data_IF_370637742509
#
_entry.id   IF_370637742509
#
_cell.length_a   1.000
_cell.length_b   1.000
_cell.length_c   1.000
_cell.angle_alpha   90.00
_cell.angle_beta   90.00
_cell.angle_gamma   90.00
#
_symmetry.space_group_name_H-M   'P 1'
#
loop_
_entity.id
_entity.type
_entity.pdbx_description
1 polymer ?
#
# COMPACT_ATOMS: atom_id res chain seq x y z
N UNK A 1 0.84 -28.59 -94.67
CA UNK A 1 1.58 -27.50 -93.42
C UNK A 1 -0.07 -26.86 -92.68
N UNK A 2 0.24 -27.10 -91.35
CA UNK A 2 -0.41 -26.50 -91.01
C UNK A 2 -0.49 -25.32 -89.90
N UNK A 3 -1.57 -24.41 -89.56
CA UNK A 3 -1.29 -23.36 -88.97
C UNK A 3 -1.77 -23.46 -87.69
N UNK A 4 -0.80 -22.68 -86.56
CA UNK A 4 -1.04 -23.02 -85.26
C UNK A 4 -2.31 -22.18 -84.53
N UNK A 5 -2.98 -22.34 -83.74
CA UNK A 5 -4.29 -21.79 -82.91
C UNK A 5 -4.01 -20.62 -82.57
N UNK A 6 -4.57 -19.75 -81.80
CA UNK A 6 -4.49 -18.71 -81.38
C UNK A 6 -4.66 -18.82 -79.86
N UNK A 7 -3.81 -18.74 -78.66
CA UNK A 7 -4.29 -18.85 -77.41
C UNK A 7 -4.72 -17.51 -76.95
N UNK A 8 -5.94 -17.38 -76.54
CA UNK A 8 -6.99 -16.45 -75.87
C UNK A 8 -6.10 -16.18 -74.49
N UNK A 9 -6.15 -15.23 -73.95
CA UNK A 9 -5.25 -14.99 -72.60
C UNK A 9 -6.81 -14.78 -71.84
N UNK A 10 -6.09 -14.95 -70.51
CA UNK A 10 -7.33 -14.67 -69.29
C UNK A 10 -7.98 -13.97 -69.00
N UNK A 11 -7.68 -12.28 -70.00
CA UNK A 11 -7.75 -11.00 -69.64
C UNK A 11 -8.87 -10.90 -70.43
N UNK A 12 -9.51 -11.38 -71.83
CA UNK A 12 -10.09 -11.24 -72.80
C UNK A 12 -11.34 -11.93 -72.27
N UNK A 13 -11.35 -12.91 -71.75
CA UNK A 13 -12.19 -13.77 -71.07
C UNK A 13 -13.23 -12.78 -70.10
N UNK A 14 -12.86 -11.97 -68.92
CA UNK A 14 -13.13 -11.56 -68.16
C UNK A 14 -14.20 -9.61 -68.96
N UNK A 15 -13.71 -9.48 -70.00
CA UNK A 15 -14.47 -7.95 -70.80
C UNK A 15 -15.57 -8.52 -71.29
N UNK A 16 -15.83 -9.78 -71.46
CA UNK A 16 -17.78 -10.32 -72.29
C UNK A 16 -18.36 -10.86 -71.20
N UNK A 17 -17.99 -10.58 -70.07
CA UNK A 17 -19.65 -10.88 -68.94
C UNK A 17 -20.13 -9.75 -67.81
N UNK A 18 -19.45 -8.48 -68.51
CA UNK A 18 -19.41 -7.23 -68.18
C UNK A 18 -21.23 -6.35 -69.00
N UNK A 19 -21.64 -7.02 -69.88
CA UNK A 19 -22.46 -6.01 -70.56
C UNK A 19 -24.02 -6.91 -70.72
N UNK A 20 -24.75 -7.54 -69.35
CA UNK A 20 -26.06 -8.02 -69.36
C UNK A 20 -26.90 -8.75 -68.26
N UNK A 21 -26.85 -7.61 -67.28
CA UNK A 21 -27.61 -7.71 -66.02
C UNK A 21 -27.77 -5.83 -65.30
N UNK A 22 -28.38 -5.10 -66.47
CA UNK A 22 -28.82 -3.71 -66.20
C UNK A 22 -30.49 -4.42 -66.03
N UNK A 23 -30.74 -5.08 -64.98
CA UNK A 23 -32.53 -5.31 -64.23
C UNK A 23 -32.68 -5.48 -63.27
N UNK A 24 -33.59 -4.48 -62.84
CA UNK A 24 -33.96 -3.94 -61.13
C UNK A 24 -33.74 -4.89 -60.39
N UNK A 25 -32.26 -4.74 -59.38
CA UNK A 25 -33.17 -5.66 -58.41
C UNK A 25 -32.34 -4.29 -57.07
N UNK A 26 -33.42 -3.27 -56.66
CA UNK A 26 -33.60 -2.56 -55.07
C UNK A 26 -33.37 -3.82 -54.22
N UNK A 27 -32.03 -3.91 -53.84
CA UNK A 27 -31.32 -4.95 -52.58
C UNK A 27 -31.78 -3.80 -51.53
N UNK A 28 -32.32 -3.89 -50.69
CA UNK A 28 -32.48 -3.48 -49.35
C UNK A 28 -31.31 -3.44 -48.99
N UNK A 29 -30.32 -3.01 -48.90
CA UNK A 29 -28.96 -3.20 -48.01
C UNK A 29 -29.70 -3.71 -46.72
N UNK A 30 -29.95 -4.18 -45.52
CA UNK A 30 -30.02 -4.77 -44.39
C UNK A 30 -28.50 -4.19 -43.95
N UNK A 31 -27.87 -3.17 -43.45
CA UNK A 31 -26.86 -3.00 -43.05
C UNK A 31 -27.11 -3.63 -41.70
N UNK A 32 -26.36 -4.61 -41.86
CA UNK A 32 -26.18 -5.36 -40.36
C UNK A 32 -26.06 -4.70 -39.33
N UNK A 33 -25.51 -4.84 -38.16
CA UNK A 33 -26.29 -4.00 -37.14
C UNK A 33 -24.65 -4.04 -36.68
N UNK A 34 -23.72 -2.87 -37.04
CA UNK A 34 -22.44 -2.34 -36.29
C UNK A 34 -22.91 -3.05 -35.29
N UNK A 35 -22.09 -4.17 -35.09
CA UNK A 35 -21.36 -4.72 -33.69
C UNK A 35 -21.06 -3.32 -32.82
N UNK A 36 -21.59 -2.65 -32.10
CA UNK A 36 -21.10 -1.87 -31.01
C UNK A 36 -19.71 -2.54 -30.60
N UNK A 37 -18.53 -1.76 -31.07
CA UNK A 37 -16.99 -2.04 -30.48
C UNK A 37 -16.93 -2.18 -29.05
N UNK A 38 -17.10 -2.92 -28.52
CA UNK A 38 -17.06 -2.97 -27.08
C UNK A 38 -15.85 -1.97 -26.06
N UNK A 39 -16.81 -1.19 -25.63
CA UNK A 39 -15.47 0.13 -24.83
C UNK A 39 -14.62 -0.50 -24.54
N UNK A 40 -12.81 -0.04 -24.43
CA UNK A 40 -11.99 -0.57 -24.08
C UNK A 40 -11.67 0.18 -22.55
N UNK A 41 -10.90 -0.90 -21.73
CA UNK A 41 -11.00 -0.02 -19.92
C UNK A 41 -9.46 -0.92 -20.02
N UNK A 42 -8.32 -0.13 -19.86
CA UNK A 42 -6.79 -0.40 -19.40
C UNK A 42 -6.98 0.01 -18.34
N UNK A 43 -6.62 -1.29 -16.86
CA UNK A 43 -6.29 -1.36 -15.53
C UNK A 43 -5.14 -1.69 -15.51
N UNK A 44 -4.44 -0.59 -14.59
CA UNK A 44 -3.21 -1.35 -13.68
C UNK A 44 -3.29 -1.22 -12.65
N UNK A 45 -2.93 -2.65 -12.19
CA UNK A 45 -2.89 -3.21 -10.87
C UNK A 45 -1.54 -3.17 -9.79
N UNK A 46 -1.17 -2.75 -9.24
CA UNK A 46 0.19 -3.45 -8.74
C UNK A 46 -0.02 -4.64 -7.99
N UNK A 47 1.43 -5.21 -7.93
CA UNK A 47 1.61 -6.62 -7.62
C UNK A 47 2.20 -6.86 -6.34
N UNK A 48 1.16 -7.85 -5.02
CA UNK A 48 1.97 -7.58 -3.92
C UNK A 48 1.74 -8.94 -3.16
N UNK A 49 0.20 -9.61 -3.26
CA UNK A 49 -0.27 -10.39 -2.29
C UNK A 49 -1.22 -11.53 -3.48
N UNK A 50 -0.59 -12.99 -3.99
CA UNK A 50 -1.11 -13.52 -4.99
C UNK A 50 -2.42 -13.36 -4.49
N UNK A 51 -2.94 -13.72 -3.50
CA UNK A 51 -4.85 -14.24 -3.11
C UNK A 51 -5.00 -12.70 -3.32
N UNK A 52 -5.02 -11.47 -2.40
CA UNK A 52 -5.51 -10.47 -2.97
C UNK A 52 -5.20 -9.73 -4.53
N UNK A 53 -4.33 -10.05 -5.23
CA UNK A 53 -3.97 -9.71 -6.56
C UNK A 53 -5.03 -10.26 -7.63
N UNK A 54 -5.29 -11.40 -7.31
CA UNK A 54 -6.37 -12.49 -8.05
C UNK A 54 -7.70 -11.93 -7.59
N UNK A 55 -7.89 -11.77 -6.23
CA UNK A 55 -9.36 -11.39 -5.89
C UNK A 55 -9.87 -10.09 -6.56
N UNK A 56 -9.01 -8.92 -7.07
CA UNK A 56 -8.74 -7.61 -7.49
C UNK A 56 -8.97 -7.95 -9.01
N UNK A 57 -8.25 -8.93 -9.78
CA UNK A 57 -8.20 -9.41 -11.29
C UNK A 57 -9.69 -9.95 -11.50
N UNK A 58 -9.82 -10.79 -10.86
CA UNK A 58 -11.30 -11.67 -10.70
C UNK A 58 -12.46 -10.57 -10.71
N UNK A 59 -13.05 -9.85 -9.92
CA UNK A 59 -13.75 -8.80 -9.87
C UNK A 59 -13.45 -7.74 -11.32
N UNK A 60 -12.62 -7.44 -11.25
CA UNK A 60 -12.41 -7.18 -12.97
C UNK A 60 -12.88 -8.09 -14.00
N UNK A 61 -12.99 -8.90 -14.11
CA UNK A 61 -12.56 -9.64 -15.00
C UNK A 61 -14.36 -9.59 -14.99
N UNK A 62 -14.94 -9.92 -13.66
CA UNK A 62 -16.16 -10.38 -13.63
C UNK A 62 -17.00 -9.17 -13.85
N UNK A 63 -16.62 -7.82 -13.80
CA UNK A 63 -17.18 -6.62 -13.69
C UNK A 63 -17.31 -6.40 -15.38
N UNK A 64 -16.43 -6.61 -15.98
CA UNK A 64 -15.87 -5.84 -17.58
C UNK A 64 -16.96 -7.41 -18.29
N UNK A 65 -17.07 -8.24 -17.91
CA UNK A 65 -18.19 -9.25 -18.57
C UNK A 65 -19.56 -8.89 -18.51
N UNK A 66 -19.87 -8.25 -17.00
CA UNK A 66 -21.28 -8.00 -16.47
C UNK A 66 -21.66 -6.72 -17.53
N UNK A 67 -20.57 -5.84 -17.88
CA UNK A 67 -20.86 -4.36 -18.25
C UNK A 67 -20.78 -4.52 -19.90
N UNK A 68 -20.26 -5.62 -20.61
CA UNK A 68 -20.04 -5.86 -22.21
C UNK A 68 -18.55 -4.83 -22.46
N UNK A 69 -17.46 -4.32 -21.59
CA UNK A 69 -16.01 -4.34 -21.55
C UNK A 69 -15.17 -5.12 -22.18
N UNK A 70 -14.37 -4.69 -23.06
CA UNK A 70 -13.14 -4.67 -23.55
C UNK A 70 -12.24 -4.49 -22.48
N UNK A 71 -11.77 -5.27 -21.09
CA UNK A 71 -10.98 -5.12 -20.49
C UNK A 71 -9.65 -5.59 -20.57
N UNK A 72 -8.33 -4.52 -20.41
CA UNK A 72 -7.00 -5.28 -20.32
C UNK A 72 -6.63 -5.00 -18.81
N UNK A 73 -6.10 -5.80 -18.01
CA UNK A 73 -5.44 -5.49 -16.97
C UNK A 73 -3.98 -5.67 -17.30
N UNK A 74 -3.15 -5.01 -16.53
CA UNK A 74 -1.48 -5.07 -16.45
C UNK A 74 -1.16 -4.94 -14.94
N UNK A 75 -0.70 -6.39 -14.61
CA UNK A 75 -0.44 -6.28 -13.11
C UNK A 75 1.25 -6.56 -13.26
N UNK A 76 1.70 -5.30 -12.30
CA UNK A 76 2.84 -4.42 -12.31
C UNK A 76 3.61 -4.62 -11.05
N UNK A 77 4.45 -5.19 -10.70
CA UNK A 77 5.28 -5.46 -9.51
C UNK A 77 5.53 -3.85 -8.83
N UNK A 78 5.15 -3.95 -7.60
CA UNK A 78 5.11 -2.73 -6.66
C UNK A 78 6.15 -1.63 -6.94
N UNK A 79 7.10 -2.28 -6.97
CA UNK A 79 8.87 -1.42 -7.01
C UNK A 79 8.89 -0.67 -8.54
N UNK A 80 8.25 -1.53 -9.35
CA UNK A 80 8.16 -1.37 -11.14
C UNK A 80 7.51 -0.22 -10.78
N UNK A 81 6.21 -0.18 -10.09
CA UNK A 81 5.01 0.68 -10.83
C UNK A 81 4.99 2.23 -11.50
N UNK A 82 5.84 2.68 -10.09
CA UNK A 82 6.31 4.09 -10.43
C UNK A 82 7.33 4.67 -11.80
N UNK A 83 8.26 3.93 -12.22
CA UNK A 83 8.89 3.89 -13.09
C UNK A 83 7.89 3.89 -14.76
N UNK A 84 7.47 2.64 -14.10
CA UNK A 84 6.77 2.39 -15.69
C UNK A 84 5.64 3.22 -15.82
N UNK A 85 4.92 3.35 -14.89
CA UNK A 85 3.99 4.53 -15.48
C UNK A 85 3.95 5.96 -15.72
N UNK A 86 5.51 6.47 -14.84
CA UNK A 86 6.30 7.60 -15.66
C UNK A 86 6.41 7.63 -16.97
N UNK A 87 6.86 6.40 -17.76
CA UNK A 87 7.08 5.96 -19.28
C UNK A 87 6.18 6.10 -19.61
N UNK A 88 4.90 5.27 -18.82
CA UNK A 88 4.02 5.38 -20.11
C UNK A 88 3.14 6.89 -19.95
N UNK A 89 3.62 7.50 -19.24
CA UNK A 89 2.85 9.43 -19.19
C UNK A 89 3.89 10.02 -20.39
N UNK A 90 5.34 9.98 -20.36
CA UNK A 90 6.04 10.69 -21.40
C UNK A 90 5.71 9.83 -23.02
N UNK A 91 5.20 8.53 -22.89
CA UNK A 91 5.05 7.84 -24.14
C UNK A 91 3.87 8.29 -24.61
N UNK A 92 2.96 8.98 -23.87
CA UNK A 92 1.35 9.12 -24.15
C UNK A 92 0.83 8.09 -23.88
N UNK A 93 1.03 6.79 -23.32
CA UNK A 93 0.40 5.62 -23.60
C UNK A 93 -0.53 5.10 -22.36
N UNK A 94 -0.89 5.77 -21.54
CA UNK A 94 -1.46 5.63 -20.15
C UNK A 94 -2.80 4.64 -19.72
N UNK A 95 -2.68 4.10 -18.71
CA UNK A 95 -3.81 3.24 -18.90
C UNK A 95 -5.06 4.55 -18.25
N UNK A 96 -6.34 3.83 -18.35
CA UNK A 96 -7.25 4.03 -17.81
C UNK A 96 -7.50 4.87 -16.34
N UNK A 97 -7.44 3.86 -15.87
CA UNK A 97 -7.37 3.27 -14.09
C UNK A 97 -6.00 2.79 -13.53
N UNK A 98 -5.81 3.51 -12.08
CA UNK A 98 -4.28 3.36 -11.38
C UNK A 98 -4.91 2.64 -10.53
N UNK A 99 -3.72 1.88 -9.67
CA UNK A 99 -4.20 1.00 -8.64
C UNK A 99 -2.52 1.54 -7.51
N UNK A 100 -2.31 2.69 -8.02
CA UNK A 100 -0.65 2.44 -7.05
C UNK A 100 -0.30 3.89 -7.51
N UNK A 101 1.10 4.92 -6.44
CA UNK A 101 1.36 5.99 -6.93
C UNK A 101 0.28 7.57 -6.59
N UNK A 102 -0.99 7.06 -6.28
CA UNK A 102 -1.43 8.18 -6.51
C UNK A 102 -1.81 9.68 -6.13
N UNK A 103 -0.81 9.59 -4.96
CA UNK A 103 -0.23 11.03 -4.36
C UNK A 103 0.92 11.47 -4.90
N UNK A 104 2.16 10.98 -5.64
CA UNK A 104 3.16 11.29 -6.93
C UNK A 104 2.11 11.64 -8.22
N UNK A 105 1.05 11.03 -8.95
CA UNK A 105 0.54 11.04 -9.65
C UNK A 105 -0.41 12.52 -10.13
N UNK A 106 -1.17 12.77 -8.38
CA UNK A 106 -2.14 13.65 -8.30
C UNK A 106 -0.78 15.31 -8.60
N UNK A 107 0.26 15.13 -7.60
CA UNK A 107 1.31 16.00 -7.59
C UNK A 107 1.45 16.88 -8.60
N UNK A 108 1.86 15.77 -9.74
CA UNK A 108 1.93 16.09 -10.94
C UNK A 108 1.03 16.19 -12.28
N UNK A 109 -0.30 16.33 -11.51
CA UNK A 109 -1.64 17.01 -12.21
C UNK A 109 -1.85 16.01 -13.17
N UNK A 110 -1.71 14.58 -12.76
CA UNK A 110 -1.82 12.95 -14.03
C UNK A 110 -3.02 12.88 -13.59
N UNK A 111 -4.28 13.06 -12.94
CA UNK A 111 -5.06 12.31 -12.29
C UNK A 111 -6.51 13.19 -12.68
N UNK A 112 -7.61 12.86 -13.10
CA UNK A 112 -8.63 13.13 -13.01
C UNK A 112 -9.64 13.30 -11.92
N UNK A 113 -10.64 14.57 -11.96
CA UNK A 113 -11.16 14.56 -9.88
C UNK A 113 -11.92 13.74 -10.35
N UNK A 114 -12.51 13.31 -9.13
CA UNK A 114 -13.26 12.16 -8.76
C UNK A 114 -14.17 12.73 -7.38
N UNK A 115 -14.28 14.16 -7.11
CA UNK A 115 -15.15 14.94 -6.03
C UNK A 115 -16.37 14.02 -6.59
N UNK A 116 -17.05 13.94 -7.30
CA UNK A 116 -18.40 13.51 -7.98
C UNK A 116 -18.60 12.32 -6.80
N UNK A 117 -17.86 11.01 -6.71
CA UNK A 117 -18.11 10.11 -6.63
C UNK A 117 -17.70 9.67 -5.16
N UNK A 118 -16.51 10.45 -4.58
CA UNK A 118 -16.20 10.55 -2.84
C UNK A 118 -17.06 10.79 -2.35
N UNK A 119 -18.33 11.84 -2.83
CA UNK A 119 -19.45 12.59 -1.82
C UNK A 119 -19.86 11.41 -2.04
N UNK A 120 -20.41 10.82 -2.64
CA UNK A 120 -21.31 9.88 -3.38
C UNK A 120 -21.39 8.62 -2.55
N UNK A 121 -19.76 7.92 -2.47
CA UNK A 121 -19.59 7.18 -1.42
C UNK A 121 -19.93 7.16 -0.06
N UNK A 122 -18.88 8.36 0.29
CA UNK A 122 -19.49 9.27 1.69
C UNK A 122 -20.58 9.43 2.30
N UNK A 123 -22.04 10.00 1.19
CA UNK A 123 -23.19 9.51 1.68
C UNK A 123 -24.10 8.32 1.74
N UNK A 124 -23.82 6.97 0.45
CA UNK A 124 -23.96 5.75 0.68
C UNK A 124 -23.65 4.98 1.66
N UNK A 125 -22.60 5.44 2.45
CA UNK A 125 -21.89 4.41 3.01
C UNK A 125 -21.51 4.98 4.36
N UNK A 126 -22.51 5.72 4.59
CA UNK A 126 -22.23 6.02 6.18
C UNK A 126 -21.17 7.27 6.42
N UNK A 127 -20.54 7.43 5.41
CA UNK A 127 -19.09 8.41 5.63
C UNK A 127 -17.63 7.62 5.71
N UNK A 128 -16.59 8.60 5.60
CA UNK A 128 -15.15 7.81 5.76
C UNK A 128 -14.55 7.52 7.27
N UNK A 129 -13.88 6.81 7.20
CA UNK A 129 -13.19 6.47 8.17
C UNK A 129 -11.91 7.15 8.80
N UNK A 130 -11.82 7.29 9.79
CA UNK A 130 -10.64 7.96 10.53
C UNK A 130 -10.27 9.39 9.74
N UNK A 131 -8.21 8.86 9.26
CA UNK A 131 -8.32 10.25 8.58
C UNK A 131 -8.23 10.11 6.72
N UNK A 132 -9.06 9.17 6.36
CA UNK A 132 -8.94 8.72 4.85
C UNK A 132 -9.15 10.08 4.54
N UNK A 133 -10.57 11.15 4.61
CA UNK A 133 -10.61 12.40 4.26
C UNK A 133 -9.68 13.25 4.31
N UNK A 134 -8.92 13.34 5.49
CA UNK A 134 -7.52 14.09 5.19
C UNK A 134 -6.42 14.00 4.23
N UNK A 135 -6.30 12.65 3.60
CA UNK A 135 -5.29 12.12 2.73
C UNK A 135 -5.63 12.40 1.74
N UNK A 136 -7.31 12.24 1.38
CA UNK A 136 -7.73 12.37 -0.35
C UNK A 136 -8.43 13.97 -0.74
N UNK A 137 -8.86 14.46 0.36
CA UNK A 137 -8.91 15.69 0.35
C UNK A 137 -8.04 16.70 0.03
N UNK A 138 -7.92 17.93 -0.88
CA UNK A 138 -7.23 18.75 -0.91
C UNK A 138 -7.77 19.78 -0.46
N UNK A 139 -6.73 21.25 -0.39
CA UNK A 139 -6.95 22.02 0.20
C UNK A 139 -8.45 23.05 -0.34
N UNK A 140 -8.49 22.95 -1.29
CA UNK A 140 -9.92 23.38 -2.31
C UNK A 140 -11.27 22.29 -2.05
N UNK A 141 -10.86 21.50 -1.65
CA UNK A 141 -11.72 20.04 -1.31
C UNK A 141 -11.96 19.40 -2.68
N UNK A 142 -11.05 18.89 -3.35
CA UNK A 142 -11.13 18.03 -4.81
C UNK A 142 -10.87 16.80 -4.21
N UNK A 143 -10.53 15.80 -5.33
CA UNK A 143 -10.70 14.59 -4.58
C UNK A 143 -9.76 13.92 -6.42
N UNK A 144 -8.65 13.64 -6.18
CA UNK A 144 -8.29 12.92 -7.43
C UNK A 144 -8.05 11.19 -7.29
N UNK A 145 -8.33 10.52 -6.00
CA UNK A 145 -8.46 9.32 -5.30
C UNK A 145 -8.99 9.00 -5.16
N UNK A 146 -9.55 7.32 -5.22
CA UNK A 146 -10.38 6.71 -4.08
C UNK A 146 -9.84 6.06 -3.43
N UNK A 147 -9.02 6.25 -1.98
CA UNK A 147 -9.20 4.99 -0.94
C UNK A 147 -9.66 3.80 -1.02
N UNK A 148 -9.39 2.73 -0.75
CA UNK A 148 -10.29 1.25 -0.88
C UNK A 148 -9.45 0.70 0.79
N UNK A 149 -8.65 1.32 1.02
CA UNK A 149 -7.85 0.28 2.31
C UNK A 149 -6.85 1.12 3.14
N UNK A 150 -6.95 0.74 4.40
CA UNK A 150 -5.87 1.35 5.17
C UNK A 150 -5.09 0.08 5.63
N UNK A 151 -3.62 -0.11 5.75
CA UNK A 151 -2.78 -1.00 6.19
C UNK A 151 -1.73 -0.15 6.88
N UNK A 152 -0.60 -0.58 7.53
CA UNK A 152 0.43 -0.63 8.47
C UNK A 152 0.94 -1.66 9.65
N UNK A 153 2.63 -1.21 9.46
CA UNK A 153 2.42 -2.45 11.02
C UNK A 153 2.04 -1.95 12.15
N UNK A 154 1.52 -3.11 13.08
CA UNK A 154 0.88 -3.60 14.19
C UNK A 154 1.95 -4.35 15.18
N UNK A 155 1.48 -4.14 16.47
CA UNK A 155 2.08 -4.97 17.34
C UNK A 155 1.36 -6.02 17.38
N UNK A 156 2.30 -7.56 16.74
CA UNK A 156 1.75 -8.63 16.81
C UNK A 156 2.30 -9.48 18.12
N UNK A 157 2.27 -10.33 18.54
CA UNK A 157 2.35 -10.76 19.61
C UNK A 157 2.11 -12.09 20.39
N UNK A 158 2.90 -12.86 20.99
CA UNK A 158 2.59 -14.31 21.37
C UNK A 158 1.98 -14.29 22.98
N UNK A 159 0.51 -13.82 22.01
CA UNK A 159 -0.45 -14.41 23.45
C UNK A 159 -0.57 -15.39 24.81
N UNK A 160 -0.57 -16.50 24.05
CA UNK A 160 -0.11 -17.73 25.01
C UNK A 160 1.09 -17.48 25.89
N UNK A 161 2.43 -16.87 25.50
CA UNK A 161 3.42 -16.51 26.17
C UNK A 161 3.15 -15.71 27.37
N UNK A 162 3.00 -14.53 26.70
CA UNK A 162 1.99 -13.37 27.85
C UNK A 162 1.52 -13.74 28.95
N UNK A 163 0.31 -14.49 28.52
CA UNK A 163 -0.93 -15.66 29.72
C UNK A 163 0.22 -16.65 30.45
N UNK A 164 1.39 -17.04 30.07
CA UNK A 164 2.19 -17.63 30.90
C UNK A 164 3.22 -16.79 31.92
N UNK A 165 3.66 -15.71 31.21
CA UNK A 165 4.23 -15.04 31.99
C UNK A 165 3.32 -14.20 32.98
N UNK A 166 1.83 -14.42 32.94
CA UNK A 166 0.81 -13.52 33.67
C UNK A 166 0.83 -11.72 33.15
N UNK A 167 1.38 -11.50 32.15
CA UNK A 167 0.61 -10.30 31.34
C UNK A 167 0.08 -10.63 30.23
N UNK A 168 -1.18 -9.55 30.79
CA UNK A 168 -2.16 -9.03 29.35
C UNK A 168 -1.69 -8.26 28.57
N UNK A 169 -1.81 -9.11 27.39
CA UNK A 169 -1.83 -7.76 25.74
C UNK A 169 -2.57 -7.33 25.95
N UNK A 170 -2.81 -5.70 24.92
CA UNK A 170 -1.84 -5.05 24.67
C UNK A 170 -0.70 -4.96 25.47
N UNK A 171 1.04 -4.50 25.65
CA UNK A 171 1.62 -3.69 26.36
C UNK A 171 1.20 -2.40 25.70
N UNK A 172 0.57 -1.30 26.84
CA UNK A 172 0.17 -0.18 26.91
C UNK A 172 1.56 0.88 26.37
N UNK A 173 2.57 0.93 26.60
CA UNK A 173 3.46 1.69 26.54
C UNK A 173 4.82 0.98 25.55
N UNK A 174 5.45 1.75 25.53
CA UNK A 174 6.78 1.00 25.10
C UNK A 174 7.66 0.52 25.92
N UNK A 175 7.99 0.92 27.27
CA UNK A 175 8.43 0.83 28.41
C UNK A 175 7.62 -0.51 28.74
N UNK A 176 6.14 -0.59 28.47
CA UNK A 176 5.93 -2.06 29.18
C UNK A 176 5.74 -2.71 28.12
N UNK A 177 6.18 -2.42 26.82
CA UNK A 177 6.75 -3.50 25.69
C UNK A 177 7.80 -4.12 25.84
N UNK A 178 8.51 -3.68 26.79
CA UNK A 178 10.16 -3.68 26.82
C UNK A 178 10.04 -4.64 27.73
N UNK A 179 9.19 -4.32 29.42
CA UNK A 179 9.10 -5.16 30.35
C UNK A 179 8.43 -6.33 30.42
N UNK A 180 7.45 -6.48 29.38
CA UNK A 180 6.75 -7.66 28.83
C UNK A 180 8.03 -8.95 28.11
N UNK A 181 9.09 -7.76 27.18
CA UNK A 181 9.51 -8.76 26.49
C UNK A 181 10.71 -9.37 26.90
N UNK A 182 11.74 -8.64 28.00
CA UNK A 182 12.08 -8.93 29.26
C UNK A 182 11.47 -10.09 30.13
N UNK A 183 10.39 -10.13 30.41
CA UNK A 183 9.81 -11.18 31.40
C UNK A 183 9.55 -12.75 30.23
N UNK A 184 9.14 -12.00 29.29
CA UNK A 184 8.45 -13.73 28.45
C UNK A 184 9.45 -14.14 27.81
N UNK A 185 10.85 -13.49 26.95
CA UNK A 185 11.90 -14.31 26.48
C UNK A 185 12.73 -15.27 27.37
N UNK A 186 13.03 -16.28 26.17
CA UNK A 186 14.20 -17.51 26.30
C UNK A 186 15.42 -17.41 25.79
N UNK A 187 16.17 -16.64 25.82
CA UNK A 187 17.09 -16.84 24.78
C UNK A 187 17.82 -17.81 25.28
N UNK A 188 18.81 -18.45 23.60
CA UNK A 188 18.97 -18.20 22.78
C UNK A 188 17.76 -18.79 22.35
N UNK A 189 16.45 -19.28 22.45
CA UNK A 189 15.81 -20.08 21.65
C UNK A 189 14.08 -18.95 21.42
N UNK A 190 14.35 -18.52 22.00
CA UNK A 190 13.23 -17.30 22.17
C UNK A 190 13.18 -15.43 22.48
N UNK A 191 13.16 -14.84 21.48
CA UNK A 191 13.90 -13.58 21.87
C UNK A 191 12.59 -12.69 22.11
N UNK A 192 12.69 -11.63 22.75
CA UNK A 192 11.35 -11.01 23.39
C UNK A 192 11.27 -9.84 22.01
N UNK A 193 11.93 -9.27 21.31
CA UNK A 193 11.34 -8.46 20.12
C UNK A 193 12.24 -8.59 19.16
N UNK A 194 11.13 -9.47 18.28
CA UNK A 194 12.13 -8.83 16.75
C UNK A 194 11.69 -8.05 15.83
N UNK A 195 12.79 -7.45 16.02
CA UNK A 195 12.43 -5.85 14.98
C UNK A 195 13.96 -5.69 14.82
N UNK A 196 13.62 -4.79 13.16
CA UNK A 196 15.17 -5.05 12.56
C UNK A 196 15.74 -3.72 12.74
N UNK A 197 16.97 -3.98 12.80
CA UNK A 197 17.95 -2.45 12.92
C UNK A 197 18.70 -2.52 11.69
N UNK A 198 18.54 -2.13 10.59
CA UNK A 198 18.70 -2.31 9.08
C UNK A 198 18.86 -1.09 8.46
N UNK A 199 19.41 -1.31 7.04
CA UNK A 199 19.01 -0.49 5.65
C UNK A 199 18.03 -0.28 5.09
N UNK A 200 17.10 -1.55 5.73
CA UNK A 200 15.50 -2.10 4.96
C UNK A 200 14.53 -0.80 5.72
N UNK A 201 13.40 -1.04 4.80
CA UNK A 201 12.45 -0.06 5.28
C UNK A 201 11.51 -0.23 6.42
N UNK A 202 11.41 -1.93 7.06
CA UNK A 202 10.79 -2.63 8.09
C UNK A 202 11.42 -1.83 9.26
N UNK A 203 12.86 -1.24 9.33
CA UNK A 203 13.42 -0.92 10.47
C UNK A 203 12.67 0.70 10.71
N UNK A 204 11.77 1.42 9.70
CA UNK A 204 10.94 2.29 10.33
C UNK A 204 10.02 2.55 11.66
N UNK A 205 9.91 1.51 12.27
CA UNK A 205 9.41 1.53 13.31
C UNK A 205 10.25 1.97 14.39
N UNK A 206 11.15 2.21 14.33
CA UNK A 206 12.11 3.30 15.61
C UNK A 206 12.20 4.58 15.13
N UNK A 207 11.81 5.05 13.90
CA UNK A 207 11.84 6.46 13.96
C UNK A 207 9.90 6.80 14.00
N UNK A 208 9.50 5.75 13.80
CA UNK A 208 7.59 5.67 14.26
C UNK A 208 7.96 5.59 15.86
N UNK A 209 8.69 5.22 16.47
CA UNK A 209 8.88 5.11 18.10
C UNK A 209 9.22 6.07 18.66
N UNK A 210 10.53 7.02 17.71
CA UNK A 210 11.56 8.04 18.22
C UNK A 210 10.27 9.38 18.39
N UNK A 211 9.41 9.37 16.99
CA UNK A 211 8.34 10.00 17.07
C UNK A 211 7.26 10.76 18.44
N UNK A 212 6.86 9.10 18.58
CA UNK A 212 6.05 8.88 19.72
C UNK A 212 6.86 10.07 21.18
N UNK A 213 7.90 10.01 21.08
CA UNK A 213 8.89 10.75 22.04
C UNK A 213 8.97 12.22 21.74
N UNK A 214 7.63 13.19 20.70
CA UNK A 214 8.04 14.12 20.07
C UNK A 214 8.72 14.61 19.87
N UNK A 215 9.77 13.70 18.46
CA UNK A 215 10.86 14.36 17.86
C UNK A 215 10.29 14.35 16.70
N UNK A 216 10.58 15.27 16.00
CA UNK A 216 9.84 15.62 14.65
C UNK A 216 11.12 16.03 13.72
N UNK A 217 11.42 15.67 12.23
CA UNK A 217 12.10 15.72 11.36
C UNK A 217 12.26 17.17 10.79
N UNK A 218 10.61 17.77 10.41
CA UNK A 218 10.86 19.05 9.48
C UNK A 218 9.43 19.88 10.39
N UNK A 219 9.46 21.08 10.05
CA UNK A 219 8.31 21.96 10.47
C UNK A 219 7.14 21.46 9.96
N UNK A 220 5.76 22.25 10.02
CA UNK A 220 4.61 21.85 9.53
C UNK A 220 4.58 22.15 8.40
N UNK A 221 5.43 22.82 7.62
CA UNK A 221 4.96 22.80 6.13
C UNK A 221 5.97 21.45 5.03
N UNK A 222 6.75 20.97 6.06
CA UNK A 222 7.50 19.44 5.22
C UNK A 222 9.05 20.48 4.49
N UNK A 223 8.81 21.47 5.26
CA UNK A 223 10.15 21.92 3.32
C UNK A 223 11.83 22.59 4.84
N UNK A 224 11.24 22.95 6.01
CA UNK A 224 12.34 22.65 6.60
C UNK A 224 12.94 21.95 7.62
N UNK A 225 14.29 21.67 7.61
CA UNK A 225 14.77 20.36 8.78
C UNK A 225 14.38 21.28 10.40
N UNK A 226 13.78 20.57 11.03
CA UNK A 226 13.55 21.47 12.52
C UNK A 226 14.26 19.71 13.46
N UNK A 227 15.09 18.83 13.04
CA UNK A 227 15.45 17.60 13.74
C UNK A 227 16.33 18.06 15.04
N UNK A 228 17.13 18.79 14.36
CA UNK A 228 18.35 19.91 15.41
C UNK A 228 17.37 20.38 16.65
N UNK A 229 16.19 21.36 16.46
CA UNK A 229 15.50 21.58 17.43
C UNK A 229 15.20 20.00 18.79
N UNK A 230 14.89 19.27 18.45
CA UNK A 230 14.30 18.08 18.70
C UNK A 230 15.26 17.27 19.79
N UNK A 231 16.64 17.54 19.85
CA UNK A 231 17.23 16.74 20.49
C UNK A 231 16.87 16.19 21.60
N UNK A 232 16.44 17.48 22.47
CA UNK A 232 15.87 16.71 24.11
C UNK A 232 15.08 15.31 23.80
N UNK A 233 14.25 15.73 23.09
CA UNK A 233 13.15 14.85 22.82
C UNK A 233 13.69 12.68 21.67
N UNK A 234 15.05 13.71 21.19
CA UNK A 234 15.48 12.23 20.81
C UNK A 234 16.73 11.87 21.93
N UNK A 235 16.96 12.76 22.82
CA UNK A 235 18.09 12.02 23.76
C UNK A 235 17.06 11.36 25.14
N UNK A 236 16.02 11.49 25.50
CA UNK A 236 14.73 10.65 26.00
C UNK A 236 14.39 9.04 25.25
N UNK A 237 14.30 9.28 23.54
CA UNK A 237 14.25 8.10 22.74
C UNK A 237 15.61 7.17 22.69
N UNK A 238 16.29 8.03 22.64
CA UNK A 238 17.72 7.40 22.77
C UNK A 238 18.36 6.40 24.03
N UNK A 239 17.90 7.65 25.06
CA UNK A 239 17.87 6.68 26.35
C UNK A 239 16.73 5.08 26.52
N UNK A 240 15.97 5.18 25.93
CA UNK A 240 15.22 3.58 25.81
C UNK A 240 15.58 3.29 24.64
N UNK A 241 16.40 3.59 23.68
CA UNK A 241 16.77 2.52 22.82
C UNK A 241 18.05 1.87 23.11
N UNK A 242 18.83 2.51 24.19
CA UNK A 242 20.24 1.93 24.57
C UNK A 242 19.41 0.82 25.76
N UNK A 243 18.20 0.81 26.69
CA UNK A 243 17.72 0.01 27.26
C UNK A 243 17.70 -1.03 26.71
N UNK A 244 16.90 -0.85 25.38
CA UNK A 244 16.49 -2.59 24.71
C UNK A 244 17.59 -2.38 24.13
N UNK A 245 18.25 -2.36 23.68
CA UNK A 245 19.75 -3.08 23.01
C UNK A 245 20.54 -3.48 23.70
N UNK A 246 20.33 -3.29 24.95
CA UNK A 246 21.28 -3.66 26.13
C UNK A 246 20.88 -5.19 27.06
N UNK A 247 19.74 -4.65 26.62
CA UNK A 247 18.69 -6.03 27.96
C UNK A 247 18.70 -6.87 27.03
N UNK A 248 19.25 -7.32 25.47
CA UNK A 248 18.96 -8.73 24.97
C UNK A 248 17.89 -9.08 24.62
N UNK A 249 16.85 -7.85 24.41
CA UNK A 249 15.89 -8.82 24.12
C UNK A 249 15.76 -8.65 22.25
N UNK A 250 16.89 -8.36 21.62
CA UNK A 250 16.77 -8.15 20.37
C UNK A 250 17.86 -9.93 19.59
N UNK A 251 17.10 -10.52 18.65
CA UNK A 251 17.78 -11.71 18.47
C UNK A 251 19.72 -11.16 18.09
N UNK A 252 20.19 -11.97 17.85
CA UNK A 252 21.69 -11.60 17.23
C UNK A 252 21.43 -11.57 15.38
N UNK A 253 22.23 -10.55 14.89
CA UNK A 253 21.91 -9.97 13.63
C UNK A 253 21.05 -9.01 13.30
N UNK A 254 19.92 -8.83 14.05
CA UNK A 254 18.99 -7.68 13.64
C UNK A 254 19.67 -6.63 12.68
N UNK A 255 20.66 -6.10 13.01
CA UNK A 255 21.80 -4.89 12.28
C UNK A 255 21.28 -5.49 11.01
N UNK A 256 21.83 -7.06 10.16
CA UNK A 256 21.48 -6.90 8.68
C UNK A 256 20.10 -7.80 8.13
N UNK A 257 19.38 -7.59 9.21
CA UNK A 257 17.74 -8.43 8.95
C UNK A 257 17.59 -7.55 7.86
N UNK A 258 17.15 -8.80 6.36
CA UNK A 258 15.87 -7.77 5.55
C UNK A 258 14.55 -7.73 5.80
N UNK A 259 13.73 -7.02 5.25
CA UNK A 259 12.17 -6.83 5.28
C UNK A 259 11.39 -8.26 5.45
N UNK A 260 12.20 -9.43 5.38
CA UNK A 260 11.38 -10.89 5.48
C UNK A 260 11.89 -11.65 6.82
N UNK A 261 12.22 -10.86 7.33
CA UNK A 261 13.47 -11.66 8.72
C UNK A 261 12.60 -11.51 9.90
N UNK A 262 11.34 -10.56 10.33
CA UNK A 262 10.49 -10.34 11.17
C UNK A 262 9.44 -11.14 10.98
N UNK A 263 8.75 -11.33 9.79
CA UNK A 263 8.36 -12.64 9.30
C UNK A 263 8.75 -13.87 9.91
N UNK A 264 9.51 -14.27 9.34
CA UNK A 264 10.45 -15.13 9.41
C UNK A 264 10.71 -15.94 10.70
N UNK A 265 11.36 -15.12 11.28
CA UNK A 265 11.44 -14.96 12.79
C UNK A 265 10.58 -15.58 13.77
N UNK A 266 9.12 -14.63 13.59
CA UNK A 266 7.89 -15.04 14.11
C UNK A 266 7.26 -16.41 13.92
N UNK A 267 6.76 -16.63 12.84
CA UNK A 267 6.65 -17.80 11.92
C UNK A 267 7.58 -19.20 12.28
N UNK A 268 8.72 -19.13 12.65
CA UNK A 268 9.31 -19.68 13.18
C UNK A 268 9.51 -20.06 15.12
N UNK A 269 8.27 -19.27 15.68
CA UNK A 269 8.52 -18.66 17.19
C UNK A 269 9.37 -18.70 18.11
N UNK A 270 10.49 -17.67 17.59
CA UNK A 270 11.43 -17.46 17.74
C UNK A 270 11.56 -16.10 18.55
N UNK A 271 9.94 -15.69 18.59
CA UNK A 271 9.65 -14.05 18.81
C UNK A 271 8.45 -13.61 19.81
N UNK A 272 8.65 -13.29 20.57
CA UNK A 272 7.32 -13.23 21.43
C UNK A 272 6.69 -11.73 20.62
N UNK A 273 6.90 -10.82 20.20
CA UNK A 273 6.75 -9.62 20.09
C UNK A 273 7.41 -9.17 18.36
N UNK A 274 6.40 -8.95 17.39
CA UNK A 274 7.62 -8.80 16.05
C UNK A 274 6.41 -7.13 16.05
N UNK A 275 6.80 -6.28 14.80
CA UNK A 275 6.04 -5.27 14.12
C UNK A 275 6.19 -4.95 12.73
N UNK A 276 4.66 -5.85 12.32
CA UNK A 276 4.64 -5.96 11.45
C UNK A 276 3.27 -5.76 10.34
N UNK A 277 2.46 -5.95 9.35
CA UNK A 277 1.85 -5.68 9.07
C UNK A 277 1.19 -7.23 8.82
N UNK A 278 -0.37 -6.98 8.91
CA UNK A 278 -0.63 -7.98 8.93
C UNK A 278 -0.89 -9.30 7.93
N UNK A 279 -0.08 -9.31 6.84
CA UNK A 279 0.86 -10.40 6.13
C UNK A 279 1.62 -11.64 6.69
N UNK A 280 2.11 -11.48 8.05
CA UNK A 280 2.35 -12.48 8.79
C UNK A 280 1.14 -13.85 9.35
N UNK A 281 -0.10 -13.01 9.50
CA UNK A 281 -1.28 -13.62 10.24
C UNK A 281 -1.99 -14.29 8.85
N UNK A 282 -1.87 -13.40 7.90
CA UNK A 282 -2.31 -14.34 6.63
C UNK A 282 -1.78 -15.71 5.99
N UNK A 283 -0.56 -15.22 6.17
CA UNK A 283 0.33 -16.54 6.28
C UNK A 283 0.18 -17.46 7.00
N UNK A 284 0.35 -17.82 8.31
CA UNK A 284 -0.09 -18.17 9.08
C UNK A 284 -1.66 -19.03 9.76
N UNK A 285 -2.85 -18.28 8.73
CA UNK A 285 -3.88 -19.03 8.75
C UNK A 285 -3.67 -20.03 7.69
N UNK A 286 -3.00 -19.98 6.81
CA UNK A 286 -3.04 -21.42 6.12
C UNK A 286 -1.84 -22.26 6.35
N UNK A 287 -0.86 -21.70 6.78
CA UNK A 287 0.63 -22.94 6.92
C UNK A 287 0.79 -22.58 8.49
N UNK A 288 -0.15 -22.16 9.67
CA UNK A 288 0.35 -23.00 10.84
C UNK A 288 -0.81 -21.99 11.63
N UNK A 289 -2.36 -22.40 11.61
CA UNK A 289 -3.17 -22.52 12.37
C UNK A 289 -2.91 -22.19 14.10
N UNK A 290 -2.12 -22.72 14.41
CA UNK A 290 -2.12 -23.40 15.97
C UNK A 290 -1.41 -22.05 16.69
N UNK A 291 -0.38 -21.48 15.57
CA UNK A 291 0.58 -20.42 15.97
C UNK A 291 -0.46 -19.42 16.14
N UNK A 292 -1.55 -18.58 14.70
CA UNK A 292 -2.39 -17.91 14.37
C UNK A 292 -3.45 -17.70 15.84
N UNK A 293 -3.77 -19.24 16.18
CA UNK A 293 -5.01 -19.11 17.50
C UNK A 293 -4.33 -18.46 18.80
N UNK A 294 -2.76 -18.40 18.42
CA UNK A 294 -1.88 -17.96 20.05
C UNK A 294 -1.82 -16.32 19.87
N UNK A 295 -1.47 -15.25 18.54
CA UNK A 295 -1.22 -14.56 18.13
C UNK A 295 -2.25 -13.15 18.09
N UNK A 296 -1.40 -12.42 19.16
CA UNK A 296 -2.68 -10.98 19.00
C UNK A 296 -2.13 -9.74 18.67
N UNK A 297 -2.93 -9.24 17.73
CA UNK A 297 -3.10 -8.33 16.77
C UNK A 297 -3.51 -6.60 17.37
N UNK A 298 -2.19 -5.74 17.53
CA UNK A 298 -2.54 -4.32 18.15
C UNK A 298 -2.44 -3.66 17.56
N UNK A 299 -2.83 -1.91 17.65
CA UNK A 299 -2.10 -0.95 17.32
C UNK A 299 -0.97 -0.83 18.16
N UNK A 300 0.18 0.21 17.63
CA UNK A 300 1.69 0.29 18.48
C UNK A 300 1.06 0.57 19.94
N UNK A 301 2.33 0.32 21.17
CA UNK A 301 2.23 1.09 22.35
C UNK A 301 2.43 2.73 21.95
N UNK A 302 2.04 3.51 22.94
CA UNK A 302 2.33 4.85 23.53
C UNK A 302 3.56 5.20 23.82
N UNK A 303 4.04 6.11 23.23
CA UNK A 303 5.34 7.00 23.66
C UNK A 303 5.05 7.75 24.77
N UNK A 304 5.90 8.74 25.75
CA UNK A 304 5.10 9.64 26.10
C UNK A 304 4.65 10.66 25.70
N UNK A 305 4.90 10.99 24.48
CA UNK A 305 3.71 12.38 24.29
C UNK A 305 2.31 11.70 23.28
N UNK A 306 2.32 10.38 22.99
CA UNK A 306 1.20 9.83 22.57
C UNK A 306 1.29 8.54 21.97
N UNK A 307 0.23 8.12 21.00
CA UNK A 307 0.44 7.70 20.03
C UNK A 307 0.65 7.87 18.59
N UNK A 308 1.71 6.81 17.77
CA UNK A 308 1.86 7.42 16.48
C UNK A 308 2.03 5.95 15.56
N UNK A 309 0.89 5.73 15.44
CA UNK A 309 0.16 4.66 14.18
C UNK A 309 0.19 4.81 12.69
N UNK A 310 1.56 5.15 12.00
CA UNK A 310 1.40 5.48 10.83
C UNK A 310 0.52 4.37 9.91
N UNK A 311 0.08 4.61 9.14
CA UNK A 311 -0.84 3.77 8.23
C UNK A 311 -0.37 4.16 7.16
N UNK A 312 -0.27 3.26 5.85
CA UNK A 312 -0.47 3.41 4.73
C UNK A 312 -1.69 3.37 3.85
N UNK A 313 -2.03 3.11 2.91
CA UNK A 313 -3.23 3.20 2.02
C UNK A 313 -3.31 2.68 1.11
N UNK A 314 -4.11 1.81 0.12
CA UNK A 314 -4.64 1.39 -0.76
C UNK A 314 -5.35 2.52 -2.08
N UNK A 315 -5.39 2.75 -3.09
CA UNK A 315 -6.05 3.84 -3.73
C UNK A 315 -6.36 3.50 -4.89
N UNK A 316 -7.49 3.82 -5.79
CA UNK A 316 -7.76 3.57 -7.35
C UNK A 316 -7.39 5.21 -7.56
N UNK A 317 -6.89 5.25 -8.94
CA UNK A 317 -7.33 6.92 -9.62
C UNK A 317 -7.33 6.72 -11.59
N UNK A 318 -8.17 7.14 -11.46
CA UNK A 318 -8.23 7.69 -12.62
C UNK A 318 -7.54 8.55 -13.71
N UNK A 319 -6.50 8.11 -14.97
CA UNK A 319 -5.59 8.75 -15.56
C UNK A 319 -6.61 10.23 -16.41
N UNK A 320 -5.87 11.15 -16.24
CA UNK A 320 -6.66 12.53 -16.49
C UNK A 320 -6.61 12.25 -17.92
N UNK A 321 -6.11 11.86 -19.30
CA UNK A 321 -6.06 11.82 -20.46
C UNK A 321 -6.79 10.37 -20.85
N UNK A 322 -7.86 10.09 -20.06
CA UNK A 322 -8.68 8.48 -20.32
C UNK A 322 -9.14 9.18 -21.69
N UNK A 323 -9.51 8.13 -22.39
CA UNK A 323 -11.00 8.64 -23.16
C UNK A 323 -12.44 7.65 -23.32
N UNK A 324 -12.32 7.31 -22.19
CA UNK A 324 -13.65 6.84 -21.42
C UNK A 324 -13.95 7.15 -19.42
N UNK A 325 -13.97 8.45 -19.60
CA UNK A 325 -14.25 9.02 -18.12
C UNK A 325 -15.38 7.92 -17.48
N UNK A 326 -16.26 8.41 -18.07
CA UNK A 326 -17.62 7.87 -17.22
C UNK A 326 -17.53 6.19 -17.04
N UNK A 327 -16.84 5.17 -18.04
CA UNK A 327 -16.47 4.36 -17.94
C UNK A 327 -16.16 3.83 -16.53
N UNK A 328 -14.88 4.49 -16.78
CA UNK A 328 -13.67 4.43 -15.37
C UNK A 328 -13.95 4.94 -14.46
N UNK A 329 -15.13 5.98 -14.07
CA UNK A 329 -15.78 6.57 -13.21
C UNK A 329 -17.10 5.50 -12.52
N UNK A 330 -17.42 4.30 -13.31
CA UNK A 330 -18.04 3.86 -13.01
C UNK A 330 -17.59 2.04 -12.59
N UNK A 331 -16.44 2.05 -13.28
CA UNK A 331 -15.51 1.20 -12.16
C UNK A 331 -15.19 1.52 -11.05
N UNK A 332 -14.57 2.66 -11.02
CA UNK A 332 -14.05 2.95 -9.64
C UNK A 332 -15.39 2.77 -8.23
N UNK A 333 -16.68 2.97 -8.65
CA UNK A 333 -17.68 3.48 -8.00
C UNK A 333 -18.30 1.76 -7.53
N UNK A 334 -18.24 0.79 -8.70
CA UNK A 334 -18.63 -0.54 -8.49
C UNK A 334 -17.70 -1.23 -7.65
N UNK A 335 -16.45 -0.95 -7.71
CA UNK A 335 -15.36 -1.66 -7.60
C UNK A 335 -15.40 -1.12 -5.90
N UNK A 336 -15.92 -0.21 -5.02
CA UNK A 336 -16.33 0.00 -3.58
C UNK A 336 -16.98 -0.33 -3.20
N UNK A 337 -17.93 -1.31 -3.74
CA UNK A 337 -19.43 -2.17 -3.25
C UNK A 337 -18.93 -2.65 -2.07
N UNK A 338 -19.68 -2.66 -1.24
CA UNK A 338 -19.72 -3.59 0.06
C UNK A 338 -19.03 -4.76 0.48
N UNK A 339 -20.38 -5.64 -0.57
CA UNK A 339 -20.17 -6.70 -1.01
C UNK A 339 -18.73 -7.74 -1.52
N UNK A 340 -18.50 -6.72 -2.18
CA UNK A 340 -17.17 -7.08 -3.08
C UNK A 340 -16.15 -6.98 -2.24
N UNK A 341 -16.16 -5.53 -0.86
CA UNK A 341 -15.32 -5.19 -0.33
C UNK A 341 -15.09 -6.56 0.76
N UNK A 342 -15.84 -6.49 1.13
CA UNK A 342 -15.87 -7.83 2.33
C UNK A 342 -15.23 -9.16 1.98
N UNK A 343 -15.26 -9.38 0.77
CA UNK A 343 -14.31 -10.84 0.22
C UNK A 343 -13.09 -10.01 -0.26
N UNK A 344 -12.43 -9.18 -0.77
CA UNK A 344 -11.21 -8.90 -0.78
C UNK A 344 -10.45 -8.34 0.43
N UNK A 345 -11.60 -8.05 1.57
CA UNK A 345 -10.93 -8.04 2.76
C UNK A 345 -10.68 -9.28 3.55
N UNK A 346 -11.39 -10.24 3.30
CA UNK A 346 -10.80 -11.62 3.68
C UNK A 346 -9.69 -12.18 3.30
N UNK A 347 -8.77 -11.68 1.94
CA UNK A 347 -7.79 -11.86 1.87
C UNK A 347 -6.80 -10.92 1.12
N UNK A 348 -6.73 -10.25 2.01
CA UNK A 348 -5.91 -8.80 1.76
C UNK A 348 -5.87 -8.31 3.37
N UNK A 349 -4.65 -7.09 3.01
CA UNK A 349 -4.39 -6.36 4.06
C UNK A 349 -4.91 -5.15 4.37
N UNK A 350 -5.94 -4.99 3.86
CA UNK A 350 -6.49 -3.83 3.78
C UNK A 350 -7.46 -3.79 4.81
N UNK A 351 -7.55 -2.63 5.51
CA UNK A 351 -8.64 -2.29 6.69
C UNK A 351 -9.99 -1.56 6.05
N UNK A 352 -11.06 -1.31 7.09
CA UNK A 352 -11.89 -0.68 5.95
C UNK A 352 -11.48 1.46 6.15
N UNK A 353 -12.15 1.33 5.14
CA UNK A 353 -12.04 3.16 4.76
C UNK A 353 -13.59 4.00 4.79
N UNK A 354 -14.41 3.01 4.86
CA UNK A 354 -16.08 3.49 4.87
C UNK A 354 -16.46 3.05 6.12
N UNK A 355 -17.60 3.55 6.77
CA UNK A 355 -18.08 3.10 8.12
C UNK A 355 -19.21 2.08 7.85
N UNK A 356 -19.70 1.53 6.52
CA UNK A 356 -20.83 0.32 6.51
C UNK A 356 -18.98 -0.70 6.55
N UNK A 357 -18.16 -0.42 5.89
CA UNK A 357 -17.10 -1.71 6.00
C UNK A 357 -16.92 -1.94 7.49
N UNK A 358 -17.42 -1.22 8.02
CA UNK A 358 -16.85 -1.57 9.94
C UNK A 358 -17.63 -2.70 10.36
N UNK A 359 -18.92 -2.99 9.69
CA UNK A 359 -19.70 -4.04 9.94
C UNK A 359 -19.55 -5.38 8.94
N UNK A 360 -18.28 -5.53 8.33
CA UNK A 360 -18.59 -6.68 7.78
C UNK A 360 -18.31 -8.29 8.28
N UNK A 361 -18.84 -8.96 7.86
CA UNK A 361 -18.55 -10.19 8.34
C UNK A 361 -17.05 -10.96 7.97
N UNK A 362 -16.12 -10.67 7.35
CA UNK A 362 -14.74 -10.94 7.33
C UNK A 362 -14.31 -10.78 8.94
N UNK A 363 -14.47 -9.79 9.76
CA UNK A 363 -14.34 -9.44 10.86
C UNK A 363 -14.73 -10.14 12.12
N UNK A 364 -16.18 -10.67 12.00
CA UNK A 364 -15.86 -11.36 12.93
C UNK A 364 -15.53 -13.22 12.34
N UNK A 365 -15.50 -13.60 11.29
CA UNK A 365 -15.15 -14.95 10.91
C UNK A 365 -13.38 -14.96 10.93
N UNK A 366 -12.59 -13.79 10.94
CA UNK A 366 -10.82 -13.49 10.87
C UNK A 366 -10.62 -12.54 12.02
N UNK A 367 -10.99 -13.39 13.52
CA UNK A 367 -10.32 -12.08 14.60
C UNK A 367 -9.18 -11.41 14.43
N UNK A 368 -8.60 -12.25 13.76
CA UNK A 368 -7.16 -11.98 14.37
C UNK A 368 -6.89 -10.02 12.58
N UNK A 369 -8.12 -9.52 12.24
CA UNK A 369 -8.14 -8.76 11.31
C UNK A 369 -8.77 -8.12 11.58
N UNK A 370 -8.93 -7.94 13.31
CA UNK A 370 -9.82 -6.64 14.26
C UNK A 370 -8.98 -5.42 14.34
N UNK A 371 -7.49 -5.66 14.38
CA UNK A 371 -6.79 -4.49 14.58
C UNK A 371 -6.17 -3.82 13.52
N UNK A 372 -7.59 -4.19 12.13
CA UNK A 372 -7.31 -3.15 11.17
C UNK A 372 -8.26 -1.96 11.11
N UNK A 373 -9.51 -2.63 11.91
CA UNK A 373 -10.42 -1.71 12.11
C UNK A 373 -9.92 -0.57 12.80
N UNK A 374 -9.01 -1.30 14.25
CA UNK A 374 -8.47 0.08 15.26
C UNK A 374 -7.67 0.89 14.78
N UNK A 375 -6.71 0.09 13.48
CA UNK A 375 -5.75 0.82 12.93
C UNK A 375 -6.37 1.76 11.56
N UNK A 376 -7.61 1.71 10.95
CA UNK A 376 -7.88 2.60 10.21
C UNK A 376 -9.02 3.39 11.11
N UNK A 377 -9.20 3.71 12.01
CA UNK A 377 -9.89 4.36 12.64
C UNK A 377 -8.83 5.41 14.10
N UNK A 378 -7.82 5.23 13.98
CA UNK A 378 -6.66 6.01 14.93
C UNK A 378 -5.19 6.47 14.05
N UNK A 379 -5.31 5.41 12.45
CA UNK A 379 -4.03 5.88 11.89
C UNK A 379 -3.80 7.30 11.35
N UNK A 380 -2.10 7.67 11.36
CA UNK A 380 -2.05 8.84 10.77
C UNK A 380 -1.16 8.73 9.48
N UNK A 381 -0.98 9.45 8.53
CA UNK A 381 -0.49 9.44 7.22
C UNK A 381 0.91 9.17 7.49
N UNK A 382 1.78 8.17 6.40
CA UNK A 382 2.83 7.79 6.60
C UNK A 382 3.65 9.46 7.17
N UNK A 383 4.79 9.17 7.99
CA UNK A 383 5.72 10.33 7.64
C UNK A 383 4.88 11.41 9.30
N UNK A 384 3.61 11.07 9.18
CA UNK A 384 2.81 11.88 11.14
C UNK A 384 4.14 11.85 12.33
N UNK A 385 4.10 13.27 12.46
CA UNK A 385 3.40 14.51 12.78
C UNK A 385 4.19 15.29 11.73
N UNK A 386 5.32 14.89 11.21
CA UNK A 386 5.74 15.22 10.02
C UNK A 386 4.95 15.16 8.75
N UNK A 387 5.04 15.87 8.03
CA UNK A 387 4.84 15.96 5.93
C UNK A 387 5.02 15.00 5.35
N UNK A 388 3.87 14.18 4.80
CA UNK A 388 4.26 12.77 3.90
C UNK A 388 4.35 13.76 2.83
N UNK A 389 5.71 13.85 2.12
CA UNK A 389 6.67 14.73 1.09
C UNK A 389 7.50 13.95 -0.05
N UNK A 390 8.06 14.40 -0.55
CA UNK A 390 8.94 13.56 -1.35
C UNK A 390 10.15 13.55 -1.03
N UNK A 391 10.82 14.89 0.55
CA UNK A 391 11.63 14.86 0.38
C UNK A 391 11.72 13.98 2.40
N UNK A 392 10.30 13.65 2.76
CA UNK A 392 10.11 12.61 3.68
C UNK A 392 10.23 11.47 3.08
N UNK A 393 9.81 11.30 1.98
CA UNK A 393 9.96 9.65 1.47
C UNK A 393 11.53 9.32 0.92
N UNK A 394 12.21 10.54 0.56
CA UNK A 394 13.98 10.18 0.44
C UNK A 394 14.39 9.92 1.72
N UNK A 395 14.27 10.41 2.21
CA UNK A 395 15.12 10.27 4.03
C UNK A 395 14.55 8.83 4.31
N UNK A 396 12.89 8.41 4.36
CA UNK A 396 12.70 7.34 4.48
C UNK A 396 13.16 5.58 3.86
N UNK A 397 13.62 6.02 2.48
CA UNK A 397 14.39 4.79 2.03
C UNK A 397 15.30 5.09 1.98
N UNK A 398 16.22 5.88 2.66
CA UNK A 398 17.57 5.93 2.87
C UNK A 398 17.76 5.50 4.28
N UNK A 399 16.40 5.09 4.94
CA UNK A 399 16.51 5.11 6.60
C UNK A 399 17.37 5.66 7.57
N UNK A 400 17.64 6.94 7.36
CA UNK A 400 18.26 8.18 8.56
C UNK A 400 17.93 7.82 9.82
N UNK A 401 16.93 7.49 9.68
CA UNK A 401 16.77 7.38 11.59
C UNK A 401 17.79 6.04 12.33
N UNK A 402 17.34 5.03 11.22
CA UNK A 402 18.23 3.71 11.54
C UNK A 402 19.74 3.33 11.43
N UNK A 403 19.97 4.71 10.72
CA UNK A 403 21.44 4.34 10.49
C UNK A 403 21.93 5.25 11.64
N UNK A 404 21.17 6.08 11.83
CA UNK A 404 21.34 6.99 12.83
C UNK A 404 21.96 5.68 14.60
N UNK A 405 21.11 4.75 14.41
CA UNK A 405 20.51 4.17 15.64
C UNK A 405 21.93 3.36 15.23
N UNK A 406 22.35 2.70 13.89
CA UNK A 406 23.37 1.62 13.83
C UNK A 406 24.55 2.71 14.06
N UNK A 407 24.94 3.63 14.06
CA UNK A 407 26.00 4.41 14.46
C UNK A 407 26.50 4.26 15.84
N UNK A 408 25.17 4.18 16.72
CA UNK A 408 25.61 3.72 17.93
C UNK A 408 26.30 2.19 18.49
N UNK A 409 25.45 1.31 17.64
CA UNK A 409 25.11 -0.03 18.68
C UNK A 409 26.37 -0.32 17.35
N UNK A 410 26.69 -0.48 16.47
CA UNK A 410 27.35 -1.19 15.35
C UNK A 410 29.06 -0.40 15.62
N UNK A 411 28.53 0.79 15.54
CA UNK A 411 30.31 1.51 15.04
C UNK A 411 30.93 2.66 16.36
N UNK A 412 29.91 2.10 17.30
CA UNK A 412 30.12 2.41 18.27
C UNK A 412 30.64 3.97 18.87
N UNK A 413 29.98 4.89 18.11
CA UNK A 413 29.88 6.22 17.87
C UNK A 413 29.36 6.59 19.35
N UNK A 414 29.84 8.84 19.59
CA UNK A 414 28.91 8.92 20.31
C UNK A 414 27.54 9.30 20.05
N UNK A 415 26.26 9.87 21.47
CA UNK A 415 25.35 10.39 20.55
C UNK A 415 25.03 11.17 19.78
N UNK A 416 25.85 12.58 19.96
CA UNK A 416 26.06 13.62 19.10
C UNK A 416 27.04 13.62 17.67
N UNK A 417 27.77 12.62 17.83
CA UNK A 417 28.15 12.05 16.65
C UNK A 417 27.44 11.55 15.75
N UNK A 418 26.23 10.82 16.00
CA UNK A 418 25.64 9.48 15.19
C UNK A 418 24.26 10.88 14.71
N UNK A 419 23.74 11.86 15.64
CA UNK A 419 22.92 12.90 15.97
C UNK A 419 23.10 13.70 14.46
N UNK A 420 24.69 14.84 15.04
CA UNK A 420 25.15 15.38 13.77
C UNK A 420 25.18 14.96 12.77
N UNK A 421 25.48 13.22 12.12
CA UNK A 421 25.52 13.11 10.84
C UNK A 421 23.72 13.27 10.42
N UNK A 422 22.80 12.72 11.07
CA UNK A 422 21.37 12.44 10.79
C UNK A 422 21.14 13.85 10.39
N UNK A 423 20.94 14.82 11.22
CA UNK A 423 20.97 16.55 10.76
C UNK A 423 21.28 17.02 9.56
N UNK A 424 22.69 16.54 9.50
CA UNK A 424 23.48 17.12 7.98
C UNK A 424 22.68 16.07 6.75
N UNK A 425 22.46 14.74 6.84
CA UNK A 425 21.82 13.99 6.00
C UNK A 425 20.42 14.64 5.50
N UNK A 426 19.47 14.51 6.98
CA UNK A 426 18.32 15.31 6.60
C UNK A 426 18.58 16.73 5.72
N UNK A 427 19.46 17.73 6.31
CA UNK A 427 19.26 19.46 5.59
C UNK A 427 19.56 18.91 4.16
N UNK A 428 20.76 18.03 3.66
CA UNK A 428 21.07 17.64 2.21
C UNK A 428 19.82 17.09 1.72
N UNK A 429 18.72 16.65 1.98
CA UNK A 429 17.93 15.70 1.41
C UNK A 429 16.95 16.99 1.07
N UNK A 430 16.72 17.37 2.26
CA UNK A 430 14.86 18.69 2.39
C UNK A 430 15.89 19.76 1.65
N UNK A 431 16.47 20.36 1.20
CA UNK A 431 17.08 21.58 0.23
C UNK A 431 17.29 21.06 -1.00
N UNK A 432 17.11 19.52 -1.34
CA UNK A 432 16.65 19.41 -2.63
C UNK A 432 15.24 19.58 -3.53
N UNK A 433 14.51 19.75 -2.15
CA UNK A 433 12.97 19.91 -2.35
C UNK A 433 12.11 20.99 -1.77
N UNK A 434 13.07 22.05 -1.57
CA UNK A 434 13.06 23.68 -0.40
C UNK A 434 11.89 23.98 -1.63
#
# INVERSE_FOLDING_TARGET
MARPAKRHTRRQFLKKSAALAAGAASTLSVAAPAFAQRPKLNYWCYQFLKESDDARANFAREWAQKNNVDLQITMVPLKEFLPKITAAIEAKATPDIVESNAVELRARGQLLEVTDIYKKLEKTYGGWVGNAPKIMLEPDGRVHHLMYGFQGFMLVSRDDLLDKAGLKPPPATWADLLAYAKKAQQPPRLFGLGIPLSNQTDSQVWEDMMKSYGARLADDKGKRVVFGDYKPQVWEFLDFFTEVWKSGVLPPGVTTWDNTMNNSTYQAGKAVFVLNPITISLWLETNNPELLAKTGHYTYPRGPKGLIQPVTFGSRAIMKYTKVPELAKQFLWDSMEPAKMDRESGVSQWGPVLKDYLKFEVWKKKPFMKGLIEMSQRGEPQGYPDVFNDAWREQFTNTTISRMLQRLVVDNWTRDKAFAEAVDVLTKIYAKYA
#
